data_IF_439340823435
#
_entry.id   IF_439340823435
#
_cell.length_a   1.000
_cell.length_b   1.000
_cell.length_c   1.000
_cell.angle_alpha   90.00
_cell.angle_beta   90.00
_cell.angle_gamma   90.00
#
_symmetry.space_group_name_H-M   'P 1'
#
loop_
_entity.id
_entity.type
_entity.pdbx_description
1 polymer ?
#
# COMPACT_ATOMS: atom_id res chain seq x y z
N UNK A 1 -2.47 64.96 7.76
CA UNK A 1 -1.80 63.81 8.40
C UNK A 1 -2.87 62.75 8.94
N UNK A 2 -4.04 62.64 9.18
CA UNK A 2 -5.10 61.61 9.70
C UNK A 2 -5.35 60.62 8.64
N UNK A 3 -5.32 60.76 7.13
CA UNK A 3 -5.57 59.60 6.41
C UNK A 3 -4.54 58.37 6.05
N UNK A 4 -3.68 58.86 6.40
CA UNK A 4 -2.01 58.31 6.25
C UNK A 4 -1.82 57.02 7.81
N UNK A 5 -2.74 57.54 8.33
CA UNK A 5 -2.83 56.31 10.17
C UNK A 5 -3.88 55.45 9.13
N UNK A 6 -4.50 55.59 8.66
CA UNK A 6 -5.54 54.53 8.39
C UNK A 6 -5.04 53.59 7.53
N UNK A 7 -4.45 53.82 6.06
CA UNK A 7 -3.71 53.06 5.71
C UNK A 7 -2.97 52.57 6.48
N UNK A 8 -1.62 52.53 7.21
CA UNK A 8 -1.09 51.68 7.60
C UNK A 8 -1.36 50.39 8.48
N UNK A 9 -2.81 50.65 8.93
CA UNK A 9 -3.14 49.75 9.94
C UNK A 9 -3.99 48.81 9.07
N UNK A 10 -4.29 49.12 7.87
CA UNK A 10 -5.10 47.81 6.94
C UNK A 10 -3.61 46.88 6.39
N UNK A 11 -2.77 47.58 6.06
CA UNK A 11 -1.35 46.74 5.61
C UNK A 11 -1.17 45.77 6.91
N UNK A 12 -0.74 45.99 8.35
CA UNK A 12 -0.25 44.94 9.20
C UNK A 12 -1.17 44.17 9.32
N UNK A 13 -2.65 44.04 8.94
CA UNK A 13 -3.80 42.90 8.77
C UNK A 13 -3.39 41.58 7.66
N UNK A 14 -3.00 42.47 7.01
CA UNK A 14 -2.86 41.22 6.14
C UNK A 14 -1.39 40.14 6.14
N UNK A 15 -0.34 40.82 6.96
CA UNK A 15 0.13 39.89 7.68
C UNK A 15 0.32 39.18 8.26
N UNK A 16 -0.88 39.08 9.35
CA UNK A 16 -1.86 37.88 10.34
C UNK A 16 -2.11 36.64 9.42
N UNK A 17 -2.17 36.41 8.97
CA UNK A 17 -2.81 35.78 8.06
C UNK A 17 -2.02 34.14 7.27
N UNK A 18 -0.73 34.67 7.17
CA UNK A 18 0.47 33.46 6.74
C UNK A 18 0.85 32.86 7.93
N UNK A 19 0.17 31.52 8.81
CA UNK A 19 1.15 31.24 9.21
C UNK A 19 -0.51 29.75 9.87
N UNK A 20 -0.96 28.84 9.09
CA UNK A 20 -1.71 27.83 9.23
C UNK A 20 -0.47 27.13 9.02
N UNK A 21 0.42 26.56 10.10
CA UNK A 21 1.25 25.68 9.72
C UNK A 21 0.73 24.11 9.02
N UNK A 22 0.74 23.67 7.98
CA UNK A 22 0.07 22.28 7.83
C UNK A 22 0.85 21.03 8.48
N UNK A 23 1.31 20.97 9.57
CA UNK A 23 1.70 19.87 10.34
C UNK A 23 0.80 18.91 10.27
N UNK A 24 -0.65 18.97 10.22
CA UNK A 24 -1.45 17.81 9.92
C UNK A 24 -1.52 16.99 9.05
N UNK A 25 -0.81 17.24 7.95
CA UNK A 25 -1.27 17.06 6.37
C UNK A 25 -0.26 15.91 6.17
N UNK A 26 1.42 15.73 7.17
CA UNK A 26 2.26 14.72 6.50
C UNK A 26 1.77 13.24 6.86
N UNK A 27 1.69 13.55 7.85
CA UNK A 27 0.74 11.96 7.97
C UNK A 27 -0.15 11.74 7.67
N UNK A 28 -1.03 12.29 7.71
CA UNK A 28 -2.37 12.08 6.82
C UNK A 28 -1.98 11.78 5.47
N UNK A 29 -1.50 12.64 4.88
CA UNK A 29 -0.85 12.02 3.12
C UNK A 29 -0.50 10.29 3.02
N UNK A 30 0.94 10.90 4.23
CA UNK A 30 1.37 9.36 4.16
C UNK A 30 0.37 7.85 5.12
N UNK A 31 -0.39 7.97 5.64
CA UNK A 31 -1.79 7.22 5.66
C UNK A 31 -2.35 7.01 4.47
N UNK A 32 -2.84 7.65 3.72
CA UNK A 32 -3.79 8.26 2.56
C UNK A 32 -2.89 7.17 1.30
N UNK A 33 -1.38 7.46 1.15
CA UNK A 33 -0.76 6.79 0.34
C UNK A 33 -0.81 5.42 0.23
N UNK A 34 -0.91 4.79 2.26
CA UNK A 34 -0.79 3.45 2.52
C UNK A 34 -2.43 2.50 1.92
N UNK A 35 -3.08 3.42 1.91
CA UNK A 35 -4.39 3.04 2.15
C UNK A 35 -4.22 2.91 0.53
N UNK A 36 -4.43 3.50 -0.10
CA UNK A 36 -4.15 3.43 -1.64
C UNK A 36 -3.44 2.54 -1.98
N UNK A 37 -2.53 2.27 -1.51
CA UNK A 37 -1.51 0.79 -2.12
C UNK A 37 -3.12 -0.35 -1.67
N UNK A 38 -3.09 -0.26 -0.24
CA UNK A 38 -3.73 -1.46 -0.02
C UNK A 38 -5.33 -1.98 -0.96
N UNK A 39 -5.60 -0.27 -1.19
CA UNK A 39 -6.89 -0.68 -2.04
C UNK A 39 -6.62 -0.99 -3.51
N UNK A 40 -5.76 -0.68 -4.34
CA UNK A 40 -5.33 -1.31 -5.15
C UNK A 40 -4.78 -2.82 -5.25
N UNK A 41 -4.33 -3.20 -4.41
CA UNK A 41 -4.16 -4.55 -4.32
C UNK A 41 -5.07 -5.53 -3.86
N UNK A 42 -5.55 -4.99 -2.72
CA UNK A 42 -7.13 -6.15 -1.75
C UNK A 42 -7.75 -6.57 -3.32
N UNK A 43 -8.64 -6.07 -4.39
CA UNK A 43 -9.50 -7.34 -5.16
C UNK A 43 -8.17 -8.05 -5.76
N UNK A 44 -7.08 -8.05 -6.06
CA UNK A 44 -5.98 -8.71 -6.61
C UNK A 44 -5.99 -10.32 -5.89
N UNK A 45 -6.37 -10.36 -4.55
CA UNK A 45 -6.22 -11.53 -3.32
C UNK A 45 -7.01 -12.46 -3.80
N UNK A 46 -8.32 -12.00 -4.52
CA UNK A 46 -9.44 -12.97 -5.32
C UNK A 46 -8.73 -14.09 -6.28
N UNK A 47 -7.84 -13.37 -7.26
CA UNK A 47 -7.25 -14.00 -8.50
C UNK A 47 -6.09 -14.61 -7.60
N UNK A 48 -5.45 -14.45 -6.92
CA UNK A 48 -4.30 -15.06 -6.68
C UNK A 48 -4.54 -16.27 -6.05
N UNK A 49 -6.26 -16.21 -5.17
CA UNK A 49 -6.33 -17.81 -4.89
C UNK A 49 -7.10 -18.67 -5.82
N UNK A 50 -7.15 -17.82 -6.85
CA UNK A 50 -8.09 -18.70 -7.81
C UNK A 50 -6.78 -19.26 -9.02
N UNK A 51 -5.71 -18.73 -8.94
CA UNK A 51 -5.05 -19.37 -9.55
C UNK A 51 -4.04 -20.04 -8.95
N UNK A 52 -3.74 -19.99 -7.54
CA UNK A 52 -3.50 -20.87 -6.74
C UNK A 52 -4.10 -22.48 -6.70
N UNK A 53 -5.32 -22.56 -6.77
CA UNK A 53 -6.25 -24.07 -7.03
C UNK A 53 -5.84 -24.18 -8.47
N UNK A 54 -5.84 -23.37 -9.10
CA UNK A 54 -5.03 -24.28 -10.34
C UNK A 54 -3.89 -24.44 -10.50
N UNK A 55 -3.32 -23.80 -10.21
CA UNK A 55 -1.70 -24.40 -10.43
C UNK A 55 -1.41 -25.96 -9.33
N UNK A 56 -2.40 -25.86 -7.97
CA UNK A 56 -2.50 -26.91 -7.01
C UNK A 56 -3.41 -28.47 -7.96
N UNK A 57 -4.45 -27.75 -9.00
CA UNK A 57 -4.79 -28.95 -9.53
C UNK A 57 -4.45 -29.80 -10.72
N UNK A 58 -3.65 -28.93 -11.58
CA UNK A 58 -2.64 -28.78 -12.43
C UNK A 58 -1.24 -29.59 -12.15
N UNK A 59 -1.12 -29.61 -10.94
CA UNK A 59 -0.38 -30.47 -10.12
C UNK A 59 -0.45 -31.89 -10.29
N UNK A 60 -1.52 -32.09 -9.78
CA UNK A 60 -2.31 -33.46 -9.68
C UNK A 60 -1.60 -34.51 -10.95
N UNK A 61 -1.67 -33.95 -12.06
CA UNK A 61 -1.71 -34.63 -13.64
C UNK A 61 -0.89 -34.35 -13.74
N UNK A 62 0.27 -33.26 -14.25
CA UNK A 62 1.42 -32.84 -14.56
C UNK A 62 2.45 -33.48 -14.26
N UNK A 63 3.37 -34.06 -15.32
CA UNK A 63 4.85 -34.68 -15.07
C UNK A 63 5.59 -32.86 -14.47
N UNK A 64 5.27 -31.69 -14.21
CA UNK A 64 6.09 -30.50 -13.85
C UNK A 64 5.28 -30.06 -12.18
N UNK A 65 4.56 -31.31 -11.63
CA UNK A 65 4.17 -31.41 -10.68
C UNK A 65 4.75 -30.29 -9.40
N UNK A 66 6.16 -30.82 -9.59
CA UNK A 66 6.76 -29.68 -8.72
C UNK A 66 7.01 -28.01 -8.20
N UNK A 67 6.75 -27.49 -9.68
CA UNK A 67 7.13 -26.41 -10.43
C UNK A 67 5.66 -26.07 -10.23
N UNK A 68 4.60 -26.57 -10.20
CA UNK A 68 3.35 -25.92 -10.18
C UNK A 68 2.91 -25.56 -8.79
N UNK A 69 3.20 -27.03 -7.86
CA UNK A 69 3.15 -26.67 -6.55
C UNK A 69 4.07 -25.47 -5.78
N UNK A 70 5.61 -25.80 -6.12
CA UNK A 70 5.96 -24.30 -5.84
C UNK A 70 5.65 -22.97 -6.11
N UNK A 71 4.82 -22.79 -7.55
CA UNK A 71 4.00 -21.65 -7.55
C UNK A 71 2.55 -21.32 -6.95
N UNK A 72 1.94 -22.51 -6.81
CA UNK A 72 0.66 -22.37 -5.87
C UNK A 72 1.39 -21.52 -4.71
N UNK A 73 2.46 -22.26 -4.16
CA UNK A 73 2.72 -21.89 -2.73
C UNK A 73 3.68 -20.37 -2.59
N UNK A 74 3.89 -19.94 -3.71
CA UNK A 74 4.49 -18.74 -3.60
C UNK A 74 3.48 -17.90 -4.01
N UNK A 75 2.01 -17.88 -4.28
CA UNK A 75 0.81 -17.19 -4.39
C UNK A 75 0.48 -17.03 -2.81
N UNK A 76 0.00 -18.15 -2.45
CA UNK A 76 -0.20 -18.41 -1.18
C UNK A 76 0.47 -17.65 0.05
N UNK A 77 1.83 -17.72 -0.02
CA UNK A 77 2.56 -16.76 0.56
C UNK A 77 2.15 -15.07 0.27
N UNK A 78 1.66 -14.55 -1.30
CA UNK A 78 1.67 -13.26 -1.68
C UNK A 78 0.61 -13.01 -1.03
N UNK A 79 -0.94 -13.98 -0.71
CA UNK A 79 -1.85 -13.65 -0.25
C UNK A 79 -2.05 -13.64 1.62
N UNK A 80 -0.92 -14.30 2.09
CA UNK A 80 -0.79 -14.46 3.12
C UNK A 80 -0.19 -13.07 3.66
N UNK A 81 0.78 -12.55 3.19
CA UNK A 81 1.29 -11.62 3.44
C UNK A 81 0.69 -10.45 3.74
N UNK A 82 -0.42 -10.12 2.61
CA UNK A 82 -1.55 -8.86 2.85
C UNK A 82 -1.93 -8.86 4.14
N UNK A 83 -2.31 -10.57 4.44
CA UNK A 83 -3.23 -10.85 5.67
C UNK A 83 -2.51 -10.36 6.84
N UNK A 84 -0.93 -11.21 6.67
CA UNK A 84 -0.21 -10.76 7.74
C UNK A 84 -0.50 -9.03 8.23
N UNK A 85 0.30 -8.45 6.71
CA UNK A 85 0.38 -6.69 7.01
C UNK A 85 -0.76 -6.24 7.36
N UNK A 86 -2.45 -6.66 7.18
CA UNK A 86 -3.25 -6.05 7.32
C UNK A 86 -3.78 -6.08 9.00
N UNK A 87 -3.60 -7.31 9.51
CA UNK A 87 -3.24 -7.54 11.16
C UNK A 87 -2.65 -7.26 12.21
N UNK A 88 -1.89 -6.43 11.36
CA UNK A 88 0.01 -5.72 11.98
C UNK A 88 -0.53 -3.90 11.90
N UNK A 89 -1.46 -3.89 11.18
CA UNK A 89 -1.18 -2.51 10.64
C UNK A 89 -2.41 -1.72 11.82
N UNK A 90 -1.42 -0.97 12.92
CA UNK A 90 -1.95 -0.40 13.66
C UNK A 90 -2.93 1.21 13.15
N UNK A 91 -3.63 1.65 12.48
CA UNK A 91 -4.18 2.63 12.02
C UNK A 91 -5.00 3.86 12.91
N UNK A 92 -4.47 3.46 14.28
CA UNK A 92 -5.10 4.22 15.35
C UNK A 92 -3.83 4.05 16.42
N UNK A 93 -2.66 4.43 15.88
CA UNK A 93 -1.42 4.47 16.87
C UNK A 93 -1.40 5.83 17.51
N UNK A 94 -1.13 5.57 18.48
CA UNK A 94 -1.03 6.59 19.75
C UNK A 94 0.46 7.08 20.02
N UNK A 95 1.19 8.10 19.51
CA UNK A 95 2.09 8.63 19.81
C UNK A 95 2.53 10.08 19.49
N UNK A 96 3.83 10.39 19.07
CA UNK A 96 4.44 11.91 19.31
C UNK A 96 3.86 11.97 17.95
N UNK A 97 3.84 12.76 17.10
CA UNK A 97 3.55 13.54 15.61
C UNK A 97 5.22 12.53 14.65
N UNK A 98 6.13 12.83 15.44
CA UNK A 98 7.44 12.44 14.92
C UNK A 98 7.31 10.84 15.38
N UNK A 99 6.81 10.18 15.81
CA UNK A 99 6.80 8.71 16.11
C UNK A 99 5.92 7.81 15.20
N UNK A 100 4.38 8.69 14.68
CA UNK A 100 3.30 8.23 14.01
C UNK A 100 4.33 8.25 12.21
N UNK A 101 4.64 9.31 12.24
CA UNK A 101 5.47 9.42 10.77
C UNK A 101 6.57 8.56 10.80
N UNK A 102 7.44 8.29 11.58
CA UNK A 102 8.30 7.03 11.23
C UNK A 102 7.47 5.57 10.66
N UNK A 103 6.67 5.49 12.33
CA UNK A 103 5.68 3.97 12.06
C UNK A 103 4.89 4.30 10.81
N UNK A 104 4.08 5.38 9.88
CA UNK A 104 3.87 5.17 8.90
C UNK A 104 5.04 5.09 7.96
N UNK A 105 5.87 5.55 7.81
CA UNK A 105 6.59 5.15 6.94
C UNK A 105 7.23 4.07 6.58
N UNK A 106 7.29 3.22 7.63
CA UNK A 106 7.67 2.22 8.15
C UNK A 106 6.14 1.24 7.30
N UNK A 107 5.42 1.44 7.94
CA UNK A 107 4.16 0.62 7.28
C UNK A 107 4.07 0.71 5.87
N UNK A 108 4.06 2.16 5.09
CA UNK A 108 4.44 2.33 3.61
C UNK A 108 5.23 1.38 2.64
N UNK A 109 6.42 1.43 3.32
CA UNK A 109 7.48 0.45 2.53
C UNK A 109 6.96 -1.30 2.71
N UNK A 110 6.17 -1.45 3.60
CA UNK A 110 5.83 -2.83 4.16
C UNK A 110 4.83 -3.30 3.18
N UNK A 111 3.94 -2.44 2.74
CA UNK A 111 2.69 -2.26 2.12
C UNK A 111 3.14 -2.49 0.55
N UNK A 112 4.13 -1.65 0.20
CA UNK A 112 4.72 -1.90 -1.16
C UNK A 112 5.22 -2.52 -1.63
N UNK A 113 6.03 -3.55 -0.33
CA UNK A 113 6.84 -4.71 -0.65
C UNK A 113 5.69 -5.75 -0.77
N UNK A 114 4.54 -5.90 -0.09
CA UNK A 114 3.25 -6.91 -0.18
C UNK A 114 3.14 -6.73 -1.56
N UNK A 115 2.73 -5.00 -2.10
CA UNK A 115 2.17 -5.04 -3.66
C UNK A 115 3.19 -5.83 -4.54
N UNK A 116 4.17 -5.34 -4.32
CA UNK A 116 5.03 -6.27 -5.73
C UNK A 116 5.37 -7.44 -5.34
N UNK A 117 5.08 -8.09 -4.00
CA UNK A 117 5.16 -9.53 -4.03
C UNK A 117 3.71 -10.40 -4.56
N UNK A 118 2.53 -9.34 -4.51
CA UNK A 118 1.24 -9.87 -4.91
C UNK A 118 1.26 -9.90 -6.95
N UNK A 119 1.77 -8.55 -7.34
CA UNK A 119 2.10 -8.44 -8.60
C UNK A 119 2.64 -9.07 -9.17
N UNK A 120 4.16 -9.80 -9.40
CA UNK A 120 5.02 -10.58 -9.28
C UNK A 120 4.13 -12.19 -9.51
N UNK A 121 3.76 -12.43 -8.56
CA UNK A 121 3.45 -13.97 -8.13
C UNK A 121 2.38 -14.08 -9.47
N UNK A 122 1.36 -12.75 -9.77
CA UNK A 122 0.34 -13.30 -10.44
C UNK A 122 0.72 -13.06 -11.98
N UNK A 123 2.09 -12.06 -11.83
CA UNK A 123 2.43 -11.87 -13.36
C UNK A 123 3.47 -13.71 -13.61
N UNK A 124 3.84 -14.33 -12.74
CA UNK A 124 4.89 -15.12 -12.59
C UNK A 124 3.96 -16.32 -13.16
N UNK A 125 2.68 -16.73 -12.17
CA UNK A 125 1.60 -17.32 -12.52
C UNK A 125 0.99 -17.44 -14.21
N UNK A 126 0.67 -15.96 -14.78
CA UNK A 126 0.06 -16.13 -16.08
C UNK A 126 1.37 -16.35 -17.31
N UNK A 127 3.10 -15.87 -16.82
CA UNK A 127 3.76 -17.03 -17.81
C UNK A 127 3.87 -18.04 -17.84
N UNK A 128 3.72 -18.95 -16.88
CA UNK A 128 3.82 -20.04 -16.44
C UNK A 128 2.97 -20.90 -17.14
N UNK A 129 1.28 -20.11 -16.99
CA UNK A 129 0.00 -21.04 -17.72
C UNK A 129 0.14 -20.59 -19.17
N UNK A 130 0.39 -19.15 -19.69
CA UNK A 130 0.93 -18.83 -21.28
C UNK A 130 1.61 -20.22 -21.45
N UNK A 131 3.05 -20.76 -21.29
CA UNK A 131 4.02 -21.45 -21.69
C UNK A 131 3.34 -23.07 -21.72
N UNK A 132 2.33 -23.14 -21.42
CA UNK A 132 1.91 -24.55 -20.97
C UNK A 132 0.73 -25.21 -22.71
N UNK A 133 0.24 -24.03 -22.53
CA UNK A 133 -0.73 -23.70 -23.94
C UNK A 133 0.27 -23.66 -25.49
N UNK A 134 1.71 -23.61 -25.72
CA UNK A 134 1.83 -23.34 -26.77
C UNK A 134 2.91 -24.69 -26.90
#
# INVERSE_FOLDING_TARGET
MMKLLRWSYLLLWIFLWSCVSKSGNETDILFQEIMDVHDEVMPKMGKIRNLEKQFRSAALTSPDATELMRQAEVLASANEAMMNWMRNFNNDFQGLDEEKKEYLLGQKMQVYQVKELMNSSILRSEELMGSAID
#
